data_IF_281102211973
#
_entry.id   IF_281102211973
#
_cell.length_a   1.000
_cell.length_b   1.000
_cell.length_c   1.000
_cell.angle_alpha   90.00
_cell.angle_beta   90.00
_cell.angle_gamma   90.00
#
_symmetry.space_group_name_H-M   'P 1'
#
loop_
_entity.id
_entity.type
_entity.pdbx_description
1 polymer ?
#
# COMPACT_ATOMS: atom_id res chain seq x y z
N UNK A 1 -46.77 -16.40 -19.20
CA UNK A 1 -46.25 -15.86 -17.90
C UNK A 1 -44.90 -14.95 -17.67
N UNK A 2 -45.27 -13.76 -18.74
CA UNK A 2 -43.89 -13.05 -18.61
C UNK A 2 -43.64 -12.62 -17.01
N UNK A 3 -42.48 -12.86 -16.58
CA UNK A 3 -42.17 -12.37 -14.93
C UNK A 3 -41.61 -10.47 -15.75
N UNK A 4 -42.18 -9.53 -15.06
CA UNK A 4 -42.24 -8.60 -14.42
C UNK A 4 -41.26 -7.91 -13.92
N UNK A 5 -39.93 -7.79 -14.64
CA UNK A 5 -38.63 -7.33 -13.72
C UNK A 5 -39.14 -5.84 -12.81
N UNK A 6 -38.67 -6.33 -11.52
CA UNK A 6 -38.92 -5.09 -10.86
C UNK A 6 -37.42 -4.14 -10.86
N UNK A 7 -37.91 -2.75 -10.95
CA UNK A 7 -36.84 -1.39 -11.01
C UNK A 7 -36.32 -1.06 -9.94
N UNK A 8 -35.08 -1.42 -10.37
CA UNK A 8 -34.41 -1.04 -8.78
C UNK A 8 -34.44 -0.02 -8.05
N UNK A 9 -34.72 0.19 -6.75
CA UNK A 9 -35.08 0.91 -5.67
C UNK A 9 -34.14 2.28 -5.64
N UNK A 10 -34.78 3.79 -5.82
CA UNK A 10 -34.13 5.02 -5.68
C UNK A 10 -32.78 5.21 -4.40
N UNK A 11 -31.86 5.02 -5.48
CA UNK A 11 -30.93 5.72 -4.25
C UNK A 11 -30.86 7.13 -3.25
N UNK A 12 -31.08 5.92 -1.90
CA UNK A 12 -31.01 7.28 -0.83
C UNK A 12 -30.13 8.18 -0.37
N UNK A 13 -30.51 9.11 -1.18
CA UNK A 13 -29.15 10.73 -1.15
C UNK A 13 -28.74 10.94 0.38
N UNK A 14 -27.67 9.90 0.45
CA UNK A 14 -26.89 10.37 1.76
C UNK A 14 -26.21 11.69 1.78
N UNK A 15 -26.25 12.34 2.80
CA UNK A 15 -25.14 13.55 2.62
C UNK A 15 -23.86 13.47 2.15
N UNK A 16 -23.58 14.08 1.20
CA UNK A 16 -22.59 13.98 0.27
C UNK A 16 -21.36 15.04 0.65
N UNK A 17 -21.73 15.57 1.91
CA UNK A 17 -21.22 17.32 2.20
C UNK A 17 -19.51 17.01 2.66
N UNK A 18 -18.70 15.50 3.01
CA UNK A 18 -17.54 15.95 3.29
C UNK A 18 -16.53 15.25 2.93
N UNK A 19 -17.06 14.67 1.67
CA UNK A 19 -15.69 14.46 0.33
C UNK A 19 -15.21 15.52 -0.18
N UNK A 20 -15.46 16.47 -0.68
CA UNK A 20 -15.60 17.83 -1.21
C UNK A 20 -13.94 18.43 -0.78
N UNK A 21 -13.81 18.84 0.72
CA UNK A 21 -12.37 19.21 0.90
C UNK A 21 -11.45 17.71 0.58
N UNK A 22 -11.55 16.94 1.03
CA UNK A 22 -10.77 15.37 0.63
C UNK A 22 -9.98 15.68 -0.35
N UNK A 23 -10.60 15.39 -1.60
CA UNK A 23 -10.39 15.50 -3.30
C UNK A 23 -9.81 16.62 -3.40
N UNK A 24 -9.74 17.69 -3.00
CA UNK A 24 -9.10 19.06 -2.83
C UNK A 24 -7.71 18.65 -2.80
N UNK A 25 -7.48 18.70 -1.69
CA UNK A 25 -6.58 18.03 -0.91
C UNK A 25 -5.40 17.39 -1.47
N UNK A 26 -6.44 16.31 -2.09
CA UNK A 26 -5.47 15.26 -2.98
C UNK A 26 -4.73 15.69 -4.58
N UNK A 27 -5.90 16.22 -4.63
CA UNK A 27 -5.60 17.23 -6.54
C UNK A 27 -4.35 18.33 -6.17
N UNK A 28 -4.46 18.95 -4.86
CA UNK A 28 -3.37 19.68 -4.79
C UNK A 28 -1.69 19.07 -4.35
N UNK A 29 -2.08 18.16 -3.82
CA UNK A 29 -0.63 16.91 -3.77
C UNK A 29 0.37 16.92 -5.26
N UNK A 30 1.10 16.96 -5.51
CA UNK A 30 2.79 16.45 -5.84
C UNK A 30 2.55 14.74 -5.99
N UNK A 31 3.13 15.17 -7.54
CA UNK A 31 3.71 13.64 -7.38
C UNK A 31 5.15 13.55 -6.77
N UNK A 32 5.10 12.11 -5.83
CA UNK A 32 6.01 11.63 -5.78
C UNK A 32 7.05 10.62 -5.60
N UNK A 33 8.10 10.31 -5.72
CA UNK A 33 8.99 8.99 -6.02
C UNK A 33 9.24 8.00 -5.06
N UNK A 34 8.96 7.15 -4.37
CA UNK A 34 9.23 6.04 -3.56
C UNK A 34 10.23 5.31 -3.95
N UNK A 35 11.55 4.94 -3.18
CA UNK A 35 12.05 4.17 -3.09
C UNK A 35 12.10 2.65 -2.75
N UNK A 36 12.18 1.94 -3.16
CA UNK A 36 11.85 0.11 -2.56
C UNK A 36 13.35 -0.14 -1.79
N UNK A 37 13.13 -0.09 -0.73
CA UNK A 37 14.15 -0.59 0.32
C UNK A 37 13.73 -2.03 0.83
N UNK A 38 13.94 -3.02 0.40
CA UNK A 38 13.09 -3.95 0.56
C UNK A 38 12.03 -3.69 0.34
N UNK A 39 10.75 -4.50 0.31
CA UNK A 39 9.35 -4.60 0.37
C UNK A 39 8.41 -3.46 1.08
N UNK A 40 9.65 -2.81 1.65
CA UNK A 40 9.53 -1.40 2.28
C UNK A 40 9.60 -0.23 1.27
N UNK A 41 9.92 1.11 1.75
CA UNK A 41 10.08 1.71 0.49
C UNK A 41 10.81 2.99 2.08
N UNK A 42 11.40 4.18 1.37
CA UNK A 42 12.99 4.50 2.62
C UNK A 42 11.87 5.52 3.19
N UNK A 43 11.35 5.84 2.99
CA UNK A 43 10.16 6.83 4.22
C UNK A 43 9.27 7.52 3.29
N UNK A 44 8.07 8.59 3.55
CA UNK A 44 7.26 9.57 3.18
C UNK A 44 8.47 10.71 2.66
N UNK A 45 8.34 11.28 1.52
CA UNK A 45 8.47 12.32 0.31
C UNK A 45 7.73 13.52 1.80
N UNK A 46 8.36 14.79 1.60
CA UNK A 46 7.64 16.12 2.29
C UNK A 46 6.72 15.94 2.12
N UNK A 47 6.10 15.95 0.44
CA UNK A 47 4.88 16.30 -0.16
C UNK A 47 3.87 15.22 0.45
N UNK A 48 4.22 13.81 0.21
CA UNK A 48 3.24 12.64 1.62
C UNK A 48 3.07 13.28 2.82
N UNK A 49 4.00 13.60 3.55
CA UNK A 49 4.24 14.43 5.16
C UNK A 49 2.97 14.97 5.26
N UNK A 50 3.04 16.43 3.97
CA UNK A 50 2.29 17.48 4.16
C UNK A 50 0.77 17.29 3.74
N UNK A 51 0.62 16.16 2.75
CA UNK A 51 -0.51 15.88 2.37
C UNK A 51 -1.77 15.46 3.84
N UNK A 52 -0.69 14.66 4.18
CA UNK A 52 -1.36 13.49 5.88
C UNK A 52 -1.69 15.05 6.81
N UNK A 53 -0.80 15.83 7.03
CA UNK A 53 -0.59 16.84 8.17
C UNK A 53 -2.13 17.72 7.31
N UNK A 54 -2.55 18.79 6.29
CA UNK A 54 -3.28 18.90 5.24
C UNK A 54 -4.98 18.35 5.73
N UNK A 55 -4.77 17.03 5.46
CA UNK A 55 -5.92 16.46 5.72
C UNK A 55 -6.06 16.30 7.49
N UNK A 56 -5.17 15.97 8.31
CA UNK A 56 -5.25 15.87 10.12
C UNK A 56 -6.30 17.15 10.28
N UNK A 57 -5.47 18.33 9.36
CA UNK A 57 -6.00 19.87 9.65
C UNK A 57 -7.42 20.22 9.61
N UNK A 58 -7.61 19.55 7.96
CA UNK A 58 -8.62 19.82 7.40
C UNK A 58 -10.14 18.74 8.10
N UNK A 59 -9.37 17.66 8.66
CA UNK A 59 -10.70 16.81 9.00
C UNK A 59 -10.68 16.21 10.73
N UNK A 60 -10.92 17.72 11.63
CA UNK A 60 -10.43 17.25 12.78
C UNK A 60 -11.38 15.93 13.48
N UNK A 61 -12.04 15.80 12.58
CA UNK A 61 -12.82 14.35 13.21
C UNK A 61 -12.56 13.37 12.97
N UNK A 62 -11.41 13.15 12.31
CA UNK A 62 -10.71 11.79 11.81
C UNK A 62 -10.46 11.25 13.40
N UNK A 63 -10.34 10.11 13.15
CA UNK A 63 -9.21 9.51 14.22
C UNK A 63 -8.03 9.14 13.84
N UNK A 64 -7.38 9.53 15.31
CA UNK A 64 -6.16 9.93 15.27
C UNK A 64 -4.90 8.82 14.41
N UNK A 65 -3.86 9.11 13.71
CA UNK A 65 -3.32 8.65 12.61
C UNK A 65 -3.01 6.85 13.64
N UNK A 66 -3.08 5.90 13.03
CA UNK A 66 -2.55 4.97 13.74
C UNK A 66 -1.02 4.50 13.07
N UNK A 67 -0.37 3.86 14.46
CA UNK A 67 1.31 3.11 14.09
C UNK A 67 1.29 3.02 12.76
N UNK A 68 0.79 1.73 12.42
CA UNK A 68 0.95 0.80 10.78
C UNK A 68 0.77 2.12 9.31
N UNK A 69 0.45 3.18 9.71
CA UNK A 69 0.18 3.97 8.54
C UNK A 69 1.45 5.33 8.90
N UNK A 70 2.11 5.40 9.65
CA UNK A 70 2.96 6.25 9.41
C UNK A 70 3.97 6.58 9.20
N UNK A 71 3.95 5.27 8.28
CA UNK A 71 5.36 5.26 7.01
C UNK A 71 4.93 4.41 6.18
N UNK A 72 5.36 4.66 5.15
CA UNK A 72 5.39 3.44 4.18
C UNK A 72 5.01 2.19 3.88
N UNK A 73 4.25 1.00 3.93
CA UNK A 73 4.19 0.31 3.87
C UNK A 73 3.51 -0.67 3.19
N UNK A 74 3.55 -1.81 2.43
CA UNK A 74 2.52 -2.81 1.94
C UNK A 74 2.09 -4.05 2.85
N UNK A 75 1.24 -4.15 3.05
CA UNK A 75 1.30 -5.63 3.70
C UNK A 75 0.65 -6.53 2.48
N UNK A 76 1.91 -7.68 2.61
CA UNK A 76 2.06 -8.92 1.50
C UNK A 76 0.75 -9.98 1.77
N UNK A 77 0.65 -10.23 3.16
CA UNK A 77 -0.31 -11.33 3.60
C UNK A 77 0.15 -11.41 5.09
N UNK A 78 -0.37 -12.29 6.02
CA UNK A 78 -0.39 -12.98 7.31
C UNK A 78 -0.30 -13.99 7.74
N UNK A 79 0.27 -14.81 8.66
CA UNK A 79 -0.08 -15.49 9.00
C UNK A 79 -1.31 -16.33 9.35
N UNK A 80 -1.78 -17.97 8.85
CA UNK A 80 -3.03 -18.68 9.15
C UNK A 80 -3.41 -18.63 9.93
N UNK A 81 -4.51 -18.74 9.98
CA UNK A 81 -5.32 -19.32 11.57
C UNK A 81 -4.73 -20.57 12.06
N UNK A 82 -4.44 -20.19 13.67
CA UNK A 82 -3.79 -21.62 14.56
C UNK A 82 -2.48 -21.44 13.95
N UNK A 83 -1.83 -20.73 13.15
CA UNK A 83 -0.11 -20.98 13.03
C UNK A 83 0.32 -19.68 13.67
N UNK A 84 2.05 -20.08 14.16
CA UNK A 84 2.60 -19.54 15.15
C UNK A 84 3.68 -19.85 14.55
N UNK A 85 4.96 -18.49 14.70
CA UNK A 85 6.39 -18.95 14.07
C UNK A 85 6.90 -19.51 15.23
N UNK A 86 7.79 -20.44 15.01
CA UNK A 86 8.70 -21.00 15.93
C UNK A 86 10.06 -20.26 16.00
N UNK A 87 10.81 -19.68 17.10
CA UNK A 87 12.55 -18.55 16.85
C UNK A 87 13.06 -19.15 15.25
N UNK A 88 13.00 -20.32 15.27
CA UNK A 88 14.07 -20.79 14.12
C UNK A 88 13.16 -20.44 12.80
N UNK A 89 11.76 -20.56 12.84
CA UNK A 89 10.83 -20.47 11.60
C UNK A 89 11.10 -18.53 11.60
N UNK A 90 10.91 -18.06 12.24
CA UNK A 90 11.29 -16.88 12.56
C UNK A 90 12.65 -16.08 11.97
N UNK A 91 13.95 -16.99 12.30
CA UNK A 91 14.88 -16.39 11.67
C UNK A 91 15.24 -17.11 10.22
N UNK A 92 14.57 -18.34 9.93
CA UNK A 92 14.59 -18.39 8.48
C UNK A 92 13.42 -16.91 7.44
N UNK A 93 12.58 -16.69 8.24
CA UNK A 93 12.00 -15.31 7.51
C UNK A 93 12.67 -14.56 7.46
N UNK A 94 13.59 -14.27 8.60
CA UNK A 94 14.15 -13.11 8.91
C UNK A 94 15.51 -13.19 7.88
N UNK A 95 16.30 -14.35 7.59
CA UNK A 95 17.07 -14.62 6.73
C UNK A 95 16.60 -14.22 4.71
N UNK A 96 15.74 -14.74 4.26
CA UNK A 96 14.86 -14.69 3.49
C UNK A 96 14.58 -13.03 3.39
N UNK A 97 13.86 -12.64 4.30
CA UNK A 97 14.25 -10.67 4.15
C UNK A 97 15.21 -10.40 4.06
N UNK A 98 16.17 -10.50 4.64
CA UNK A 98 17.74 -9.56 4.35
C UNK A 98 18.06 -10.24 2.96
N UNK A 99 18.22 -11.68 2.70
CA UNK A 99 18.31 -11.57 0.98
C UNK A 99 17.66 -11.12 0.14
N UNK A 100 16.75 -11.11 -0.03
CA UNK A 100 15.57 -10.26 -0.97
C UNK A 100 15.88 -8.77 -1.31
N UNK A 101 15.81 -8.21 0.01
CA UNK A 101 16.12 -6.82 0.31
C UNK A 101 17.30 -6.31 -0.28
N UNK A 102 18.81 -7.54 -0.13
CA UNK A 102 19.83 -7.30 -0.90
C UNK A 102 20.02 -7.11 -2.10
N UNK A 103 19.30 -8.46 -2.59
CA UNK A 103 19.02 -8.49 -4.10
C UNK A 103 18.33 -7.12 -4.86
N UNK A 104 17.62 -6.64 -3.97
CA UNK A 104 16.58 -5.49 -4.70
C UNK A 104 17.93 -4.04 -4.84
N UNK A 105 19.00 -3.88 -3.84
CA UNK A 105 19.60 -2.47 -3.35
C UNK A 105 20.69 -3.29 -4.46
N UNK A 106 21.33 -4.66 -5.16
CA UNK A 106 22.29 -4.62 -6.02
C UNK A 106 21.58 -4.49 -7.34
N UNK A 107 20.60 -5.13 -7.92
CA UNK A 107 19.46 -4.74 -9.04
C UNK A 107 19.67 -3.17 -9.32
N UNK A 108 19.65 -1.95 -7.76
CA UNK A 108 19.04 -1.09 -8.63
C UNK A 108 20.40 -0.07 -8.42
N UNK A 109 21.85 -0.60 -8.81
CA UNK A 109 23.41 -0.65 -8.61
C UNK A 109 23.96 -0.99 -9.94
N UNK A 110 23.65 -2.00 -10.70
CA UNK A 110 24.32 -2.52 -11.86
C UNK A 110 23.71 -1.61 -13.49
N UNK A 111 25.02 -1.23 -13.80
CA UNK A 111 25.41 -0.54 -14.82
C UNK A 111 25.07 1.02 -14.86
N UNK A 112 24.67 1.60 -13.91
CA UNK A 112 24.33 3.19 -14.27
C UNK A 112 22.99 3.53 -14.48
N UNK A 113 21.80 2.58 -14.05
CA UNK A 113 20.79 2.94 -14.25
C UNK A 113 20.06 2.86 -13.23
N UNK A 114 19.04 4.49 -13.01
CA UNK A 114 18.58 4.59 -11.76
C UNK A 114 17.72 3.42 -11.07
N UNK A 115 18.15 3.09 -9.72
CA UNK A 115 17.00 2.31 -9.81
C UNK A 115 15.27 2.53 -9.63
N UNK A 116 15.03 1.34 -8.99
CA UNK A 116 13.39 1.26 -9.20
C UNK A 116 13.13 2.44 -8.09
N UNK A 117 11.61 2.92 -9.30
CA UNK A 117 11.04 3.96 -8.18
C UNK A 117 9.60 3.68 -8.32
N UNK A 118 8.99 4.33 -7.27
CA UNK A 118 7.30 3.73 -7.30
C UNK A 118 6.91 5.06 -7.48
N UNK A 119 5.92 5.73 -8.29
CA UNK A 119 5.57 6.86 -8.10
C UNK A 119 4.00 6.85 -7.69
N UNK A 120 3.94 7.57 -6.74
CA UNK A 120 2.63 7.96 -5.80
C UNK A 120 1.83 9.85 -6.67
N UNK A 121 1.21 9.07 -7.56
CA UNK A 121 0.30 9.98 -8.30
C UNK A 121 -0.77 10.19 -8.41
N UNK A 122 -1.74 9.66 -7.63
CA UNK A 122 -2.81 9.51 -7.34
C UNK A 122 -2.93 8.27 -5.68
N UNK A 123 -3.97 8.61 -5.31
CA UNK A 123 -4.74 8.38 -4.20
C UNK A 123 -6.16 7.74 -4.11
N UNK A 124 -6.71 7.12 -3.59
CA UNK A 124 -8.04 6.14 -3.70
C UNK A 124 -8.49 6.50 -1.99
N UNK A 125 -9.44 6.44 -2.16
CA UNK A 125 -10.53 6.79 -1.12
C UNK A 125 -11.15 5.30 -1.60
N UNK A 126 -11.24 3.95 -0.35
CA UNK A 126 -11.49 3.04 -0.51
C UNK A 126 -12.12 2.80 0.65
N UNK A 127 -13.57 2.21 0.43
CA UNK A 127 -14.52 1.74 1.56
C UNK A 127 -14.26 0.43 1.36
N UNK A 128 -14.29 -0.63 2.68
CA UNK A 128 -13.71 -2.00 2.10
C UNK A 128 -14.70 -2.74 3.37
N UNK A 129 -14.90 -4.08 3.24
CA UNK A 129 -15.65 -5.05 4.07
C UNK A 129 -14.71 -5.93 4.26
N UNK A 130 -13.39 -5.82 4.06
CA UNK A 130 -11.67 -6.25 4.93
C UNK A 130 -10.88 -5.79 5.15
N UNK A 131 -10.19 -6.22 6.02
CA UNK A 131 -9.06 -5.50 6.07
C UNK A 131 -7.80 -5.51 5.44
N UNK A 132 -7.80 -6.92 4.38
CA UNK A 132 -6.97 -6.88 3.31
C UNK A 132 -7.14 -6.57 2.45
N UNK A 133 -8.60 -5.58 1.70
CA UNK A 133 -8.91 -4.41 0.83
C UNK A 133 -9.19 -5.50 -0.34
N UNK A 134 -9.06 -6.82 -0.13
CA UNK A 134 -9.65 -7.82 -1.43
C UNK A 134 -10.94 -7.84 -1.73
N UNK A 135 -11.63 -7.25 -0.43
CA UNK A 135 -13.16 -6.68 -0.39
C UNK A 135 -13.37 -5.75 -0.72
N UNK A 136 -14.09 -4.29 -1.64
CA UNK A 136 -14.03 -3.08 -1.81
C UNK A 136 -15.54 -3.22 -1.78
N UNK A 137 -15.91 -1.87 -1.05
CA UNK A 137 -17.48 -1.70 -1.28
C UNK A 137 -17.57 -0.03 -2.48
N UNK A 138 -16.78 0.27 -1.97
CA UNK A 138 -16.58 1.51 -2.96
C UNK A 138 -15.13 1.99 -3.24
N UNK A 139 -14.72 2.71 -4.33
CA UNK A 139 -13.48 3.34 -4.15
C UNK A 139 -13.13 4.27 -5.12
N UNK A 140 -13.46 5.35 -4.66
CA UNK A 140 -13.05 7.00 -5.69
C UNK A 140 -11.31 7.10 -5.34
N UNK A 141 -10.90 7.09 -7.11
CA UNK A 141 -9.63 7.55 -7.33
C UNK A 141 -9.19 8.75 -7.39
N UNK A 142 -8.41 9.18 -7.30
CA UNK A 142 -7.88 10.95 -7.28
C UNK A 142 -6.46 10.98 -7.74
N UNK A 143 -6.13 12.04 -8.83
CA UNK A 143 -5.03 11.82 -9.75
C UNK A 143 -4.45 12.89 -8.78
N UNK A 144 -2.94 13.38 -8.61
CA UNK A 144 -2.46 14.37 -8.15
C UNK A 144 -2.42 15.39 -8.90
N UNK A 145 -2.58 16.66 -9.03
CA UNK A 145 -1.88 17.43 -10.15
C UNK A 145 -1.38 18.60 -9.25
N UNK A 146 -0.29 18.73 -8.01
CA UNK A 146 0.39 19.59 -8.20
C UNK A 146 1.84 19.54 -8.54
N UNK A 147 1.57 18.86 -9.47
CA UNK A 147 3.01 19.05 -10.53
C UNK A 147 4.04 17.22 -9.73
N UNK A 148 5.33 17.51 -9.69
CA UNK A 148 6.33 16.60 -9.61
C UNK A 148 7.22 16.67 -8.32
N UNK A 149 6.80 15.96 -7.44
CA UNK A 149 8.06 16.08 -6.42
C UNK A 149 8.84 15.00 -6.14
N UNK A 150 10.53 15.38 -6.75
CA UNK A 150 11.53 14.62 -6.65
C UNK A 150 12.67 14.37 -5.59
N UNK A 151 11.83 15.23 -4.88
CA UNK A 151 12.73 15.59 -3.21
C UNK A 151 12.42 14.23 -2.58
N UNK A 152 13.78 13.60 -1.95
CA UNK A 152 14.14 12.22 -1.46
C UNK A 152 13.19 12.51 -0.01
N UNK A 153 12.86 11.23 0.46
CA UNK A 153 12.31 11.48 2.27
C UNK A 153 13.45 12.48 3.28
N UNK A 154 12.69 12.99 4.32
CA UNK A 154 13.90 13.94 4.94
C UNK A 154 14.70 13.01 5.87
N UNK A 155 15.39 13.50 6.43
CA UNK A 155 16.24 12.38 7.18
C UNK A 155 16.17 11.66 8.53
N UNK A 156 14.77 12.39 9.26
CA UNK A 156 13.84 12.00 9.74
C UNK A 156 13.00 11.10 9.61
N UNK A 157 12.22 11.09 8.32
CA UNK A 157 11.71 9.96 7.77
C UNK A 157 12.49 8.60 7.19
N UNK A 158 13.72 8.66 6.68
CA UNK A 158 14.54 7.54 6.53
C UNK A 158 14.95 6.80 7.77
N UNK A 159 15.05 7.63 8.70
CA UNK A 159 15.67 7.62 10.29
C UNK A 159 15.04 6.93 11.08
N UNK A 160 13.69 7.02 10.78
CA UNK A 160 12.41 6.35 10.98
C UNK A 160 11.94 4.57 9.93
N UNK A 161 12.32 4.90 8.95
CA UNK A 161 12.20 3.72 8.34
C UNK A 161 13.40 2.58 8.74
N UNK A 162 14.79 3.32 8.58
CA UNK A 162 15.77 2.29 9.69
C UNK A 162 15.31 1.83 10.61
N UNK A 163 14.77 2.33 11.94
CA UNK A 163 14.56 1.81 12.61
C UNK A 163 13.53 0.64 13.47
N UNK A 164 12.61 0.62 12.22
CA UNK A 164 11.72 -0.11 11.85
C UNK A 164 12.14 -1.21 11.03
N UNK A 165 13.08 -1.24 10.13
CA UNK A 165 14.05 -2.34 9.78
C UNK A 165 14.59 -2.86 10.75
N UNK A 166 14.95 -2.43 11.30
CA UNK A 166 15.92 -2.96 12.62
C UNK A 166 15.32 -3.83 13.94
N UNK A 167 13.84 -3.43 13.74
CA UNK A 167 13.66 -4.04 15.24
C UNK A 167 13.11 -5.57 14.93
N UNK A 168 13.10 -6.48 14.04
CA UNK A 168 14.01 -7.90 14.22
C UNK A 168 14.96 -8.29 14.80
N UNK A 169 15.94 -7.56 14.65
CA UNK A 169 17.16 -7.88 15.56
C UNK A 169 16.94 -7.59 17.06
N UNK A 170 16.21 -7.33 17.55
CA UNK A 170 15.84 -7.08 18.84
C UNK A 170 15.39 -8.21 19.64
N UNK A 171 16.20 -8.87 20.39
CA UNK A 171 16.24 -10.06 21.69
C UNK A 171 15.16 -10.75 21.45
N UNK A 172 13.93 -9.91 21.76
CA UNK A 172 12.62 -10.11 21.90
C UNK A 172 11.81 -10.38 21.03
N UNK A 173 11.95 -9.86 20.03
CA UNK A 173 11.30 -9.45 18.59
C UNK A 173 10.51 -10.72 18.46
N UNK A 174 11.34 -11.70 18.42
CA UNK A 174 10.36 -13.42 18.38
C UNK A 174 8.97 -13.61 19.31
N UNK A 175 9.03 -12.45 20.35
CA UNK A 175 7.98 -12.55 21.43
C UNK A 175 6.86 -11.85 20.21
N UNK A 176 6.86 -10.52 20.27
CA UNK A 176 6.05 -9.80 19.64
C UNK A 176 5.77 -10.15 18.24
N UNK A 177 6.53 -10.65 17.16
CA UNK A 177 6.33 -11.06 15.75
C UNK A 177 5.21 -12.77 16.05
N UNK A 178 5.51 -13.88 16.82
CA UNK A 178 4.85 -14.68 17.60
C UNK A 178 3.17 -14.34 17.88
N UNK A 179 2.83 -13.15 18.69
CA UNK A 179 1.88 -12.76 19.45
C UNK A 179 0.56 -13.61 19.06
N UNK A 180 -0.54 -14.08 19.32
CA UNK A 180 -1.52 -14.01 19.19
C UNK A 180 -2.17 -12.68 18.22
N UNK A 181 -2.88 -12.71 17.32
CA UNK A 181 -3.89 -11.61 16.25
C UNK A 181 -3.44 -11.52 14.73
N UNK A 182 -4.46 -11.04 14.55
CA UNK A 182 -4.06 -9.97 13.43
C UNK A 182 -3.45 -11.59 11.81
N UNK A 183 -4.16 -12.99 12.38
CA UNK A 183 -4.30 -14.01 11.43
C UNK A 183 -5.22 -14.36 10.20
N UNK A 184 -5.59 -15.10 9.33
CA UNK A 184 -6.32 -14.64 8.10
C UNK A 184 -7.79 -14.39 8.50
N UNK A 185 -8.33 -14.72 9.28
CA UNK A 185 -9.75 -14.28 9.75
C UNK A 185 -10.22 -13.19 9.73
N UNK A 186 -8.60 -12.34 10.72
CA UNK A 186 -8.56 -10.37 11.60
C UNK A 186 -8.90 -9.87 10.06
N UNK A 187 -8.30 -10.60 8.73
CA UNK A 187 -7.29 -9.57 7.52
C UNK A 187 -9.00 -9.68 6.90
N UNK A 188 -9.23 -11.19 6.50
CA UNK A 188 -10.78 -11.63 5.46
C UNK A 188 -11.84 -11.61 5.76
N UNK A 189 -12.03 -11.59 7.35
CA UNK A 189 -13.34 -11.47 8.28
C UNK A 189 -13.90 -10.17 8.13
N UNK A 190 -15.12 -10.35 8.09
CA UNK A 190 -16.30 -9.22 7.71
C UNK A 190 -15.45 -7.80 8.33
N UNK A 191 -14.99 -6.67 8.03
CA UNK A 191 -14.61 -5.53 8.29
C UNK A 191 -14.95 -4.14 7.84
N UNK A 192 -16.11 -3.20 8.39
CA UNK A 192 -15.85 -2.17 7.21
C UNK A 192 -15.23 -0.93 8.02
N UNK A 193 -15.02 -0.65 6.94
CA UNK A 193 -13.70 0.55 7.05
C UNK A 193 -13.37 1.60 5.42
N UNK A 194 -12.70 2.55 6.18
CA UNK A 194 -12.28 3.08 4.93
C UNK A 194 -10.45 3.65 5.45
N UNK A 195 -9.73 3.72 4.21
CA UNK A 195 -8.78 4.07 4.19
C UNK A 195 -8.21 4.81 3.18
N UNK A 196 -7.43 6.08 2.91
CA UNK A 196 -6.86 6.22 2.28
C UNK A 196 -5.49 5.84 1.55
N UNK A 197 -5.13 5.52 0.60
CA UNK A 197 -4.10 4.28 0.35
C UNK A 197 -3.82 4.72 -1.71
N UNK A 198 -2.56 4.47 -1.74
CA UNK A 198 -1.94 4.05 -3.60
C UNK A 198 -2.01 2.65 -3.56
N UNK A 199 -2.76 2.60 -4.73
CA UNK A 199 -2.88 1.06 -5.26
C UNK A 199 -0.87 0.52 -6.11
N UNK A 200 -0.99 -0.64 -5.45
CA UNK A 200 0.55 -1.00 -6.49
C UNK A 200 0.68 -1.36 -7.69
N UNK A 201 -1.25 -1.71 -8.20
CA UNK A 201 -1.08 -2.77 -9.16
C UNK A 201 -1.83 -1.50 -9.90
N UNK A 202 -2.01 -0.97 -11.42
CA UNK A 202 -2.71 0.65 -11.87
C UNK A 202 -4.51 -0.41 -11.98
N UNK A 203 -5.32 0.17 -11.94
CA UNK A 203 -6.86 -0.34 -11.83
C UNK A 203 -6.94 0.20 -13.42
N UNK A 204 -7.07 -0.79 -14.22
CA UNK A 204 -7.98 -0.52 -15.45
C UNK A 204 -9.63 -0.78 -15.14
N UNK A 205 -9.88 0.57 -15.02
CA UNK A 205 -11.33 0.83 -15.13
C UNK A 205 -11.57 0.55 -17.11
N UNK A 206 -11.50 -0.72 -17.18
CA UNK A 206 -11.76 -1.12 -18.79
C UNK A 206 -10.80 -0.56 -19.68
N UNK A 207 -10.35 -1.05 -20.98
CA UNK A 207 -9.61 -0.96 -21.73
C UNK A 207 -9.80 0.74 -22.41
N UNK A 208 -10.93 1.00 -22.49
CA UNK A 208 -11.13 2.48 -23.03
C UNK A 208 -10.31 3.67 -22.63
N UNK A 209 -10.70 3.08 -20.92
CA UNK A 209 -10.85 4.25 -19.81
C UNK A 209 -9.30 3.83 -19.47
N UNK A 210 -8.79 3.10 -19.86
CA UNK A 210 -6.99 2.74 -19.41
C UNK A 210 -6.32 3.33 -19.85
N UNK A 211 -6.57 4.04 -21.41
CA UNK A 211 -5.41 4.64 -21.74
C UNK A 211 -5.21 6.42 -21.26
N UNK A 212 -6.41 6.59 -20.89
CA UNK A 212 -7.07 8.24 -20.95
C UNK A 212 -6.88 8.41 -19.01
N UNK A 213 -7.05 7.25 -18.75
CA UNK A 213 -6.25 7.42 -17.07
C UNK A 213 -4.54 7.69 -16.90
N UNK A 214 -4.17 6.52 -17.51
CA UNK A 214 -2.74 6.48 -17.47
C UNK A 214 -1.83 7.89 -18.08
N UNK A 215 -3.06 8.36 -18.98
CA UNK A 215 -2.33 9.80 -20.04
C UNK A 215 -2.69 10.72 -18.86
N UNK A 216 -3.55 10.49 -17.65
CA UNK A 216 -3.97 11.62 -16.60
C UNK A 216 -2.32 11.83 -15.77
N UNK A 217 -2.19 10.53 -15.69
CA UNK A 217 -1.25 10.67 -14.49
C UNK A 217 0.29 11.35 -14.48
N UNK A 218 0.76 11.74 -13.41
CA UNK A 218 1.85 12.83 -13.44
C UNK A 218 2.84 11.58 -13.45
N UNK A 219 2.99 10.76 -12.54
CA UNK A 219 4.07 9.53 -13.19
C UNK A 219 4.13 9.03 -14.23
N UNK A 220 3.33 8.41 -14.44
CA UNK A 220 3.26 7.95 -15.85
C UNK A 220 3.83 9.17 -17.39
N UNK A 221 3.56 9.74 -17.00
CA UNK A 221 4.11 11.01 -17.69
C UNK A 221 5.09 11.34 -17.44
N UNK A 222 5.82 11.43 -16.47
CA UNK A 222 7.53 11.60 -16.27
C UNK A 222 8.07 10.39 -16.41
N UNK A 223 7.76 9.27 -16.33
CA UNK A 223 8.78 8.35 -16.40
C UNK A 223 8.25 6.86 -17.51
N UNK A 224 7.42 7.45 -18.36
CA UNK A 224 6.16 6.55 -19.25
C UNK A 224 6.64 5.19 -19.11
N UNK A 225 6.96 4.33 -19.96
CA UNK A 225 7.21 2.96 -19.89
C UNK A 225 8.04 2.28 -18.64
N UNK A 226 8.91 3.00 -18.41
CA UNK A 226 9.93 2.97 -17.26
C UNK A 226 8.68 2.73 -15.98
N UNK A 227 7.96 3.71 -15.66
CA UNK A 227 7.14 3.13 -14.27
C UNK A 227 6.00 2.08 -14.42
N UNK A 228 5.81 1.69 -15.65
CA UNK A 228 5.44 0.19 -15.66
C UNK A 228 6.25 -1.12 -15.44
N UNK A 229 7.45 -0.41 -15.88
CA UNK A 229 8.36 -2.01 -15.67
C UNK A 229 8.70 -1.89 -14.22
N UNK A 230 8.77 -0.59 -13.51
CA UNK A 230 9.13 -0.86 -12.39
C UNK A 230 8.09 -1.15 -11.35
N UNK A 231 7.13 -0.98 -11.67
CA UNK A 231 5.70 -1.79 -11.07
C UNK A 231 5.65 -3.15 -11.44
N UNK A 232 5.78 -3.47 -12.27
CA UNK A 232 6.11 -4.99 -12.70
C UNK A 232 7.46 -5.83 -12.63
N UNK A 233 8.35 -5.28 -12.09
CA UNK A 233 9.33 -5.54 -11.32
C UNK A 233 9.19 -5.84 -9.86
N UNK A 234 8.81 -4.51 -9.10
CA UNK A 234 8.35 -5.07 -7.92
C UNK A 234 7.33 -5.83 -7.73
N UNK A 235 6.19 -5.85 -8.40
CA UNK A 235 5.15 -7.19 -8.20
C UNK A 235 6.01 -8.50 -8.57
N UNK A 236 7.13 -9.03 -9.30
CA UNK A 236 7.51 -9.95 -9.76
C UNK A 236 8.36 -10.44 -8.56
N UNK A 237 9.10 -9.43 -7.90
CA UNK A 237 9.95 -9.42 -6.87
C UNK A 237 9.17 -10.17 -5.57
N UNK A 238 7.72 -9.25 -5.17
CA UNK A 238 7.18 -9.29 -3.81
C UNK A 238 6.34 -10.99 -4.28
N UNK A 239 6.12 -11.34 -5.88
CA UNK A 239 6.02 -12.70 -6.22
C UNK A 239 6.70 -13.95 -5.48
N UNK A 240 8.32 -13.60 -6.32
CA UNK A 240 9.03 -14.25 -6.52
C UNK A 240 9.30 -14.54 -4.21
N UNK A 241 9.39 -13.73 -3.89
CA UNK A 241 9.79 -13.69 -1.95
C UNK A 241 8.50 -14.60 -1.88
N UNK A 242 7.01 -14.67 -2.16
CA UNK A 242 6.36 -15.20 -1.86
C UNK A 242 6.50 -16.62 -1.28
N UNK A 243 7.03 -17.22 -2.95
CA UNK A 243 7.54 -18.46 -3.40
C UNK A 243 8.47 -18.79 -2.37
N UNK A 244 9.26 -18.16 -2.07
CA UNK A 244 10.54 -18.39 -1.18
C UNK A 244 10.36 -18.96 -0.08
N UNK A 245 9.19 -18.06 0.46
CA UNK A 245 8.53 -18.56 2.01
C UNK A 245 7.84 -19.35 2.17
N UNK A 246 6.80 -19.77 0.84
CA UNK A 246 5.95 -20.87 0.88
C UNK A 246 6.90 -22.26 0.70
N UNK A 247 7.67 -22.22 -0.04
CA UNK A 247 9.02 -23.46 0.23
C UNK A 247 9.58 -23.59 1.28
N UNK A 248 10.17 -22.22 2.30
CA UNK A 248 10.71 -21.91 3.43
C UNK A 248 10.02 -22.83 4.51
N UNK A 249 8.61 -22.50 4.70
CA UNK A 249 7.39 -22.15 5.64
C UNK A 249 6.12 -22.61 4.99
N UNK A 250 6.24 -23.84 4.68
CA UNK A 250 5.04 -24.66 4.14
C UNK A 250 3.62 -24.53 4.89
N UNK A 251 2.78 -23.97 3.71
CA UNK A 251 1.21 -23.38 4.52
C UNK A 251 1.39 -22.51 5.46
N UNK A 252 2.21 -21.78 6.13
CA UNK A 252 2.14 -20.89 7.40
C UNK A 252 1.70 -19.56 6.95
N UNK A 253 1.86 -18.68 5.58
CA UNK A 253 1.08 -17.89 5.27
C UNK A 253 0.05 -17.98 4.67
N UNK A 254 -1.33 -16.97 4.51
CA UNK A 254 -2.08 -16.49 3.47
C UNK A 254 -1.68 -15.07 2.47
N UNK A 255 -1.39 -15.22 1.87
CA UNK A 255 -0.61 -13.94 0.56
C UNK A 255 -2.52 -13.23 0.16
N UNK A 256 -1.67 -11.96 -0.04
CA UNK A 256 -3.61 -11.47 -0.31
C UNK A 256 -3.31 -11.15 -1.83
N UNK A 257 -4.40 -10.70 -1.92
CA UNK A 257 -4.43 -10.56 -4.08
C UNK A 257 -3.39 -9.61 -4.41
N UNK A 258 -2.91 -9.65 -5.75
CA UNK A 258 -2.37 -8.71 -6.21
C UNK A 258 -3.27 -7.54 -6.32
N UNK A 259 -3.91 -7.29 -6.63
CA UNK A 259 -5.04 -6.45 -6.99
C UNK A 259 -5.23 -5.52 -5.56
N UNK A 260 -4.79 -5.81 -4.33
CA UNK A 260 -5.28 -5.75 -3.37
C UNK A 260 -3.73 -5.02 -2.61
N UNK A 261 -3.27 -5.04 -3.09
CA UNK A 261 -1.67 -4.51 -2.57
C UNK A 261 -1.31 -2.84 -2.50
N UNK A 262 -1.37 -2.28 -1.58
CA UNK A 262 -1.62 -0.83 -1.50
C UNK A 262 -0.57 -0.69 -0.86
N UNK A 263 0.27 0.78 -0.58
CA UNK A 263 0.59 1.71 0.05
C UNK A 263 -0.34 2.61 1.08
N UNK A 264 -0.23 2.33 1.91
CA UNK A 264 -1.80 3.13 3.02
C UNK A 264 -1.12 4.26 3.45
N UNK A 265 -1.89 5.52 2.93
CA UNK A 265 -1.47 6.63 3.14
C UNK A 265 -1.77 6.76 4.23
N UNK A 266 -3.34 6.58 4.89
CA UNK A 266 -3.93 7.18 6.01
C UNK A 266 -5.06 6.39 6.30
N UNK A 267 -5.22 5.71 7.29
CA UNK A 267 -6.59 5.12 7.85
C UNK A 267 -7.26 6.61 8.05
N UNK A 268 -8.86 6.13 7.59
CA UNK A 268 -10.20 7.19 7.88
C UNK A 268 -10.93 6.93 8.54
N UNK A 269 -11.44 5.64 8.61
CA UNK A 269 -11.94 4.71 9.54
C UNK A 269 -11.52 3.37 9.75
N UNK A 270 -11.85 3.04 10.84
CA UNK A 270 -11.23 1.62 11.23
C UNK A 270 -11.96 1.02 12.31
#
# INVERSE_FOLDING_TARGET
MAAQLAAPPAAVAGSAATLPPLVAELEQTPTSFLEPAAFFVSGFTESLVDLKQRITAAHPSLPPENPGSKWPKTSLGCLRDGKRLTPDQLAVLCQICKEESAGFEQQQGVGGAEGLKLSVDSASVALFECRSLERLLSCQHVVFQGGVDAVQPSAQERARVTGILAEPEAPNYWFEASRDGNREAHYRGRHLGATLMHPLELWAHGEADEAAAHAARPGLRVRGVRELEDRRALLAAVEHFRRRVDVALPEMYAWFSNASLHITLRALIN
#
